data_IF_592738636375
#
_entry.id   IF_592738636375
#
_cell.length_a   1.000
_cell.length_b   1.000
_cell.length_c   1.000
_cell.angle_alpha   90.00
_cell.angle_beta   90.00
_cell.angle_gamma   90.00
#
_symmetry.space_group_name_H-M   'P 1'
#
loop_
_entity.id
_entity.type
_entity.pdbx_description
1 polymer ?
#
# COMPACT_ATOMS: atom_id res chain seq x y z
N UNK A 1 -21.16 -3.25 -8.78
CA UNK A 1 -21.04 -1.60 -8.86
C UNK A 1 -22.49 -1.58 -10.09
N UNK A 2 -23.55 -1.12 -9.62
CA UNK A 2 -24.44 -0.98 -10.17
C UNK A 2 -25.21 0.90 -10.51
N UNK A 3 -25.09 1.39 -11.21
CA UNK A 3 -25.46 2.50 -11.93
C UNK A 3 -26.45 2.75 -12.96
N UNK A 4 -27.39 3.93 -12.35
CA UNK A 4 -28.24 4.46 -13.56
C UNK A 4 -28.05 5.28 -14.81
N UNK A 5 -27.73 4.82 -15.90
CA UNK A 5 -27.44 5.12 -16.89
C UNK A 5 -27.68 6.44 -17.10
N UNK A 6 -28.87 7.32 -16.83
CA UNK A 6 -28.89 8.48 -17.20
C UNK A 6 -27.96 9.68 -16.14
N UNK A 7 -27.53 8.69 -15.01
CA UNK A 7 -26.66 9.65 -14.47
C UNK A 7 -25.75 9.51 -14.83
N UNK A 8 -24.92 8.58 -15.52
CA UNK A 8 -23.92 8.70 -16.48
C UNK A 8 -23.51 9.83 -17.58
N UNK A 9 -24.60 9.62 -18.44
CA UNK A 9 -24.68 10.46 -19.78
C UNK A 9 -25.15 12.09 -18.90
N UNK A 10 -26.24 12.29 -17.92
CA UNK A 10 -26.72 13.43 -17.92
C UNK A 10 -25.08 14.51 -17.46
N UNK A 11 -24.44 13.80 -16.92
CA UNK A 11 -23.41 14.41 -16.03
C UNK A 11 -21.92 14.30 -17.03
N UNK A 12 -22.31 13.41 -18.15
CA UNK A 12 -21.11 13.07 -18.84
C UNK A 12 -19.65 12.83 -18.05
N UNK A 13 -19.95 11.38 -17.21
CA UNK A 13 -18.92 10.85 -16.40
C UNK A 13 -18.73 9.50 -17.73
N UNK A 14 -17.26 9.60 -17.49
CA UNK A 14 -16.48 8.62 -18.05
C UNK A 14 -15.21 8.10 -18.01
N UNK A 15 -15.02 7.00 -17.86
CA UNK A 15 -13.48 6.51 -17.77
C UNK A 15 -12.64 7.25 -18.19
N UNK A 16 -11.50 8.01 -17.10
CA UNK A 16 -10.29 8.75 -17.81
C UNK A 16 -9.15 8.15 -18.52
N UNK A 17 -8.29 8.45 -19.00
CA UNK A 17 -7.06 8.13 -19.46
C UNK A 17 -6.31 7.65 -18.83
N UNK A 18 -6.39 6.92 -17.54
CA UNK A 18 -5.30 6.13 -16.61
C UNK A 18 -5.52 4.71 -16.61
N UNK A 19 -3.93 4.54 -16.68
CA UNK A 19 -3.49 3.13 -17.40
C UNK A 19 -3.75 2.18 -15.81
N UNK A 20 -3.70 2.90 -14.74
CA UNK A 20 -3.88 1.79 -13.66
C UNK A 20 -4.80 2.90 -12.60
N UNK A 21 -5.60 1.99 -11.76
CA UNK A 21 -6.90 3.09 -10.54
C UNK A 21 -7.78 4.10 -11.18
N UNK A 22 -8.24 3.84 -12.66
CA UNK A 22 -9.01 4.87 -13.36
C UNK A 22 -10.72 4.07 -12.87
N UNK A 23 -11.17 3.27 -12.07
CA UNK A 23 -12.08 3.18 -11.55
C UNK A 23 -12.11 4.07 -9.93
N UNK A 24 -11.06 4.54 -9.63
CA UNK A 24 -11.09 5.65 -8.23
C UNK A 24 -11.87 6.45 -8.72
N UNK A 25 -11.12 7.09 -9.99
CA UNK A 25 -12.20 8.45 -10.44
C UNK A 25 -13.34 8.31 -10.67
N UNK A 26 -13.91 7.26 -11.51
CA UNK A 26 -14.83 7.02 -12.09
C UNK A 26 -15.91 6.70 -11.46
N UNK A 27 -15.89 5.98 -9.81
CA UNK A 27 -16.79 5.63 -9.06
C UNK A 27 -17.09 7.31 -7.98
N UNK A 28 -15.20 7.75 -7.75
CA UNK A 28 -15.85 8.99 -7.19
C UNK A 28 -16.69 9.66 -7.66
N UNK A 29 -16.63 9.70 -8.84
CA UNK A 29 -17.48 11.07 -9.68
C UNK A 29 -19.06 10.78 -9.53
N UNK A 30 -19.43 9.22 -9.50
CA UNK A 30 -20.30 8.88 -9.46
C UNK A 30 -21.16 8.88 -8.10
N UNK A 31 -20.13 8.21 -7.06
CA UNK A 31 -20.84 8.84 -5.62
C UNK A 31 -20.96 10.45 -4.88
N UNK A 32 -20.35 11.16 -5.85
CA UNK A 32 -20.59 12.69 -5.85
C UNK A 32 -21.70 13.10 -6.49
N UNK A 33 -21.61 12.92 -7.83
CA UNK A 33 -23.05 13.28 -8.49
C UNK A 33 -24.36 12.90 -8.09
N UNK A 34 -24.21 11.34 -7.39
CA UNK A 34 -25.53 10.63 -7.37
C UNK A 34 -26.10 11.07 -5.96
N UNK A 35 -27.66 11.55 -6.06
CA UNK A 35 -28.71 12.28 -5.56
C UNK A 35 -28.82 11.19 -3.83
N UNK A 36 -29.17 9.69 -4.53
CA UNK A 36 -29.18 8.39 -3.73
C UNK A 36 -28.66 7.52 -3.75
N UNK A 37 -27.85 6.50 -3.25
CA UNK A 37 -27.32 5.16 -3.63
C UNK A 37 -27.94 4.69 -2.41
N UNK A 38 -27.62 3.19 -2.97
CA UNK A 38 -28.16 1.95 -1.80
C UNK A 38 -26.74 0.56 -1.46
N UNK A 39 -26.81 1.09 -0.32
CA UNK A 39 -25.45 -0.49 -0.33
C UNK A 39 -26.03 -1.50 0.05
N UNK A 40 -25.93 -2.73 -0.79
CA UNK A 40 -26.22 -3.91 -1.76
C UNK A 40 -25.25 -4.89 -0.57
N UNK A 41 -25.81 -5.68 0.77
CA UNK A 41 -24.91 -6.13 1.55
C UNK A 41 -24.30 -7.78 0.62
N UNK A 42 -24.44 -7.93 -0.61
CA UNK A 42 -24.30 -9.07 -1.27
C UNK A 42 -23.22 -8.81 -1.83
N UNK A 43 -22.28 -9.55 -1.82
CA UNK A 43 -21.01 -10.04 -2.44
C UNK A 43 -21.75 -9.93 -3.80
N UNK A 44 -21.69 -8.64 -5.22
CA UNK A 44 -22.08 -9.41 -6.42
C UNK A 44 -21.17 -9.28 -7.41
N UNK A 45 -20.01 -9.67 -7.17
CA UNK A 45 -18.49 -9.13 -7.92
C UNK A 45 -17.43 -10.26 -7.02
N UNK A 46 -16.91 -11.22 -7.75
CA UNK A 46 -15.46 -11.89 -7.40
C UNK A 46 -14.61 -11.09 -8.49
N UNK A 47 -13.59 -10.67 -7.50
CA UNK A 47 -12.18 -10.44 -8.23
C UNK A 47 -10.81 -11.58 -7.85
N UNK A 48 -10.56 -11.98 -9.64
CA UNK A 48 -9.35 -12.32 -9.36
C UNK A 48 -8.20 -11.87 -8.68
N UNK A 49 -7.80 -11.99 -7.69
CA UNK A 49 -6.39 -11.43 -7.16
C UNK A 49 -5.13 -11.89 -7.47
N UNK A 50 -5.20 -13.40 -8.40
CA UNK A 50 -4.06 -14.00 -8.46
C UNK A 50 -3.42 -13.99 -9.97
N UNK A 51 -4.28 -13.08 -10.64
CA UNK A 51 -3.89 -12.87 -12.61
C UNK A 51 -2.72 -12.64 -12.57
N UNK A 52 -1.33 -12.53 -12.98
CA UNK A 52 -0.27 -12.38 -13.46
C UNK A 52 -0.33 -11.04 -14.35
N UNK A 53 -1.24 -11.21 -15.06
CA UNK A 53 -1.53 -10.36 -16.09
C UNK A 53 -2.46 -9.04 -15.60
N UNK A 54 -3.13 -9.84 -14.23
CA UNK A 54 -3.68 -7.80 -13.52
C UNK A 54 -2.77 -6.67 -13.61
N UNK A 55 -3.26 -5.80 -14.05
CA UNK A 55 -2.96 -4.28 -14.02
C UNK A 55 -2.66 -3.72 -13.08
N UNK A 56 -3.51 -4.77 -12.15
CA UNK A 56 -3.14 -3.93 -10.32
C UNK A 56 -1.63 -4.46 -9.93
N UNK A 57 -1.07 -5.36 -10.69
CA UNK A 57 0.32 -6.03 -10.20
C UNK A 57 1.43 -5.20 -11.07
N UNK A 58 1.03 -4.00 -11.97
CA UNK A 58 2.28 -3.38 -12.52
C UNK A 58 2.86 -2.49 -11.48
N UNK A 59 3.86 -2.39 -11.84
CA UNK A 59 4.67 -1.39 -10.41
C UNK A 59 5.39 -0.43 -10.95
N UNK A 60 6.08 0.54 -10.30
CA UNK A 60 7.07 1.66 -10.54
C UNK A 60 6.67 2.68 -11.36
N UNK A 61 6.87 3.10 -12.72
CA UNK A 61 6.76 4.08 -12.95
C UNK A 61 4.66 4.23 -13.99
N UNK A 62 4.60 3.48 -14.06
CA UNK A 62 3.14 3.26 -14.93
C UNK A 62 1.98 3.56 -13.35
N UNK A 63 2.01 2.79 -12.38
CA UNK A 63 1.34 3.11 -10.80
C UNK A 63 1.66 4.56 -10.82
N UNK A 64 2.80 5.19 -10.40
CA UNK A 64 3.27 6.94 -10.12
C UNK A 64 2.57 7.69 -10.84
N UNK A 65 2.40 7.39 -12.16
CA UNK A 65 1.70 8.46 -13.01
C UNK A 65 0.50 8.58 -12.68
N UNK A 66 -0.47 7.01 -13.30
CA UNK A 66 -1.41 6.97 -12.53
C UNK A 66 -2.31 7.53 -11.46
N UNK A 67 -1.19 7.50 -10.28
CA UNK A 67 -1.54 8.00 -9.20
C UNK A 67 -1.98 9.47 -9.15
N UNK A 68 -0.82 9.60 -9.76
CA UNK A 68 -0.60 11.58 -10.06
C UNK A 68 -2.20 12.58 -10.57
N UNK A 69 -2.46 11.27 -11.67
CA UNK A 69 -3.40 11.58 -12.70
C UNK A 69 -4.81 11.51 -11.51
N UNK A 70 -5.22 10.37 -11.04
CA UNK A 70 -6.03 10.07 -10.10
C UNK A 70 -6.08 11.47 -8.78
N UNK A 71 -4.99 11.72 -8.29
CA UNK A 71 -4.79 13.04 -7.27
C UNK A 71 -5.43 14.12 -8.16
N UNK A 72 -4.99 14.60 -9.49
CA UNK A 72 -5.30 15.69 -10.31
C UNK A 72 -6.94 15.75 -10.30
N UNK A 73 -7.82 14.41 -10.72
CA UNK A 73 -8.82 14.42 -11.21
C UNK A 73 -9.75 14.56 -10.05
N UNK A 74 -9.23 13.32 -8.72
CA UNK A 74 -9.64 13.52 -7.37
C UNK A 74 -9.91 15.68 -7.08
N UNK A 75 -9.11 16.09 -7.26
CA UNK A 75 -9.12 17.28 -7.30
C UNK A 75 -9.58 18.16 -7.92
N UNK A 76 -10.00 18.27 -9.21
CA UNK A 76 -10.87 19.08 -9.90
C UNK A 76 -12.23 18.56 -9.67
N UNK A 77 -12.18 17.38 -9.13
CA UNK A 77 -14.05 17.28 -8.38
C UNK A 77 -14.05 17.70 -7.32
N UNK A 78 -13.27 17.44 -6.34
CA UNK A 78 -13.47 18.76 -5.18
C UNK A 78 -13.62 20.12 -5.65
N UNK A 79 -13.24 20.38 -6.80
CA UNK A 79 -13.83 21.92 -7.01
C UNK A 79 -14.82 21.80 -8.22
N UNK A 80 -15.43 21.02 -8.51
CA UNK A 80 -16.84 20.53 -8.94
C UNK A 80 -18.03 21.99 -8.49
N UNK A 81 -18.29 22.81 -9.08
CA UNK A 81 -19.84 23.61 -8.00
C UNK A 81 -20.79 22.23 -7.76
N UNK A 82 -20.59 21.15 -8.81
CA UNK A 82 -21.97 19.91 -8.51
C UNK A 82 -21.96 19.20 -7.75
N UNK A 83 -20.51 19.08 -6.89
CA UNK A 83 -19.88 17.90 -6.22
C UNK A 83 -20.21 18.64 -4.93
N UNK A 84 -20.81 17.78 -3.90
CA UNK A 84 -21.64 18.47 -2.68
C UNK A 84 -20.43 18.73 -1.96
N UNK A 85 -20.50 19.45 -0.90
CA UNK A 85 -19.19 20.33 -0.08
C UNK A 85 -19.52 19.65 1.28
N UNK A 86 -20.18 18.70 1.52
CA UNK A 86 -19.92 18.37 3.06
C UNK A 86 -19.15 17.63 3.34
N UNK A 87 -18.78 17.32 4.77
CA UNK A 87 -17.74 17.07 5.15
C UNK A 87 -17.60 15.77 5.51
N UNK A 88 -18.37 14.84 5.11
CA UNK A 88 -18.04 13.18 4.29
C UNK A 88 -18.22 13.61 2.60
N UNK A 89 -18.51 13.94 2.47
CA UNK A 89 -17.75 13.70 0.53
C UNK A 89 -16.49 14.53 0.74
N UNK A 90 -16.10 15.06 1.74
CA UNK A 90 -14.86 15.72 1.50
C UNK A 90 -13.58 15.17 2.43
N UNK A 91 -13.86 14.18 3.68
CA UNK A 91 -13.78 13.23 3.78
C UNK A 91 -13.27 11.83 3.03
N UNK A 92 -14.15 11.42 2.21
CA UNK A 92 -14.13 10.25 1.23
C UNK A 92 -13.60 10.47 -0.12
N UNK A 93 -13.31 11.54 -0.65
CA UNK A 93 -12.46 12.50 -1.74
C UNK A 93 -11.08 12.81 -0.60
N UNK A 94 -10.23 13.01 0.35
CA UNK A 94 -9.41 12.93 0.84
C UNK A 94 -8.70 11.23 0.94
N UNK A 95 -9.53 10.40 1.32
CA UNK A 95 -9.68 9.32 1.18
C UNK A 95 -8.93 8.33 0.15
N UNK A 96 -9.61 8.91 -0.96
CA UNK A 96 -8.92 8.65 -2.36
C UNK A 96 -7.56 9.24 -2.49
N UNK A 97 -7.62 10.28 -2.35
CA UNK A 97 -6.00 11.21 -2.39
C UNK A 97 -4.81 10.47 -1.75
N UNK A 98 -5.38 10.13 -0.49
CA UNK A 98 -4.48 9.36 0.49
C UNK A 98 -4.09 8.07 -0.41
N UNK A 99 -5.03 7.48 -0.82
CA UNK A 99 -4.68 5.46 -1.20
C UNK A 99 -3.70 6.17 -2.51
N UNK A 100 -4.41 6.93 -3.24
CA UNK A 100 -3.17 6.99 -4.53
C UNK A 100 -1.66 7.66 -3.97
N UNK A 101 -1.94 8.53 -3.01
CA UNK A 101 -0.43 9.02 -2.72
C UNK A 101 0.34 7.99 -1.97
N UNK A 102 -0.37 6.79 -1.13
CA UNK A 102 0.21 5.93 -0.84
C UNK A 102 0.93 4.66 -1.49
N UNK A 103 0.41 4.12 -2.66
CA UNK A 103 0.72 3.79 -3.78
C UNK A 103 1.53 3.94 -4.67
N UNK A 104 1.77 6.12 -4.48
CA UNK A 104 2.90 6.92 -5.51
C UNK A 104 4.26 6.61 -5.01
N UNK A 105 3.82 6.62 -3.44
CA UNK A 105 5.42 6.63 -2.55
C UNK A 105 6.01 5.37 -2.86
N UNK A 106 5.24 4.06 -2.13
CA UNK A 106 5.21 2.91 -2.79
C UNK A 106 6.28 2.47 -3.82
N UNK A 107 5.27 3.03 -5.12
CA UNK A 107 6.35 2.78 -6.18
C UNK A 107 7.33 3.82 -6.56
N UNK A 108 7.45 5.18 -6.27
CA UNK A 108 8.64 5.76 -7.02
C UNK A 108 9.76 5.64 -6.34
N UNK A 109 9.90 4.29 -5.90
CA UNK A 109 11.12 3.97 -5.14
C UNK A 109 11.82 3.12 -6.17
N UNK A 110 10.89 2.33 -6.78
CA UNK A 110 11.37 1.49 -8.15
C UNK A 110 11.47 2.06 -9.35
N UNK A 111 11.38 3.22 -9.68
CA UNK A 111 11.40 3.93 -10.55
C UNK A 111 12.93 4.28 -11.35
N UNK A 112 13.02 4.31 -12.39
CA UNK A 112 14.86 4.76 -12.04
C UNK A 112 14.89 6.01 -12.08
N UNK A 113 16.47 6.36 -12.71
CA UNK A 113 16.60 8.26 -12.57
C UNK A 113 15.96 9.01 -13.16
N UNK A 114 15.96 8.42 -15.24
CA UNK A 114 15.27 9.01 -16.12
C UNK A 114 13.82 9.12 -15.52
N UNK A 115 12.75 8.24 -15.17
CA UNK A 115 11.54 8.03 -15.21
C UNK A 115 11.33 9.28 -14.03
N UNK A 116 11.57 9.45 -12.91
CA UNK A 116 12.17 10.50 -11.60
C UNK A 116 12.12 11.84 -12.59
N UNK A 117 13.15 11.88 -13.52
CA UNK A 117 12.77 13.32 -13.89
C UNK A 117 11.62 13.52 -15.09
N UNK A 118 11.30 12.31 -15.39
CA UNK A 118 9.90 12.81 -16.44
C UNK A 118 8.77 13.06 -15.12
N UNK A 119 9.02 12.27 -14.05
CA UNK A 119 7.76 12.46 -13.16
C UNK A 119 7.71 13.74 -12.34
N UNK A 120 8.84 14.02 -12.49
CA UNK A 120 9.09 15.53 -11.72
C UNK A 120 8.82 16.89 -12.39
N UNK A 121 9.09 16.39 -13.91
CA UNK A 121 8.51 17.72 -14.70
C UNK A 121 7.07 17.31 -15.17
N UNK A 122 6.35 16.16 -14.91
CA UNK A 122 4.62 16.28 -14.89
C UNK A 122 4.54 16.71 -14.06
N UNK A 123 4.58 16.89 -12.44
CA UNK A 123 4.38 17.43 -11.36
C UNK A 123 4.61 19.08 -11.52
N UNK A 124 5.84 19.42 -11.88
CA UNK A 124 5.78 20.72 -12.29
C UNK A 124 4.96 21.94 -13.44
N UNK A 125 4.53 21.14 -14.46
CA UNK A 125 3.57 21.11 -15.00
C UNK A 125 2.22 21.58 -14.76
N UNK A 126 1.65 20.31 -13.67
CA UNK A 126 0.46 20.22 -13.15
C UNK A 126 -0.07 20.94 -11.91
N UNK A 127 1.37 21.74 -11.08
CA UNK A 127 1.87 22.49 -9.80
C UNK A 127 0.73 23.00 -9.45
N UNK A 128 -0.25 24.09 -10.47
CA UNK A 128 -1.57 24.76 -10.14
C UNK A 128 -2.74 23.82 -9.60
N UNK A 129 -2.44 23.04 -10.08
CA UNK A 129 -3.89 22.16 -9.50
C UNK A 129 -3.50 21.42 -8.13
N UNK A 130 -2.18 21.26 -8.10
CA UNK A 130 -1.68 20.81 -6.67
C UNK A 130 -1.48 21.38 -5.75
N UNK A 131 -1.72 22.91 -5.99
CA UNK A 131 -2.16 24.20 -5.45
C UNK A 131 -3.51 24.04 -4.01
N UNK A 132 -3.93 23.04 -4.63
CA UNK A 132 -5.38 22.70 -3.90
C UNK A 132 -4.90 21.61 -3.08
N UNK A 133 -4.05 20.49 -2.95
CA UNK A 133 -3.34 19.80 -2.07
C UNK A 133 -2.76 20.69 -1.03
N UNK A 134 -1.92 22.07 -1.38
CA UNK A 134 -1.44 22.92 -0.24
C UNK A 134 -2.67 22.49 0.97
N UNK A 135 -3.79 22.94 0.90
CA UNK A 135 -4.61 23.41 1.95
C UNK A 135 -4.96 22.49 2.45
N UNK A 136 -5.09 20.88 2.39
CA UNK A 136 -5.29 19.60 2.91
C UNK A 136 -4.52 19.05 3.28
N UNK A 137 -3.16 19.60 3.83
CA UNK A 137 -2.41 19.25 4.78
C UNK A 137 -1.72 17.40 4.55
N UNK A 138 -1.37 17.28 3.24
CA UNK A 138 -0.36 16.05 2.85
C UNK A 138 0.81 16.87 2.98
N UNK A 139 2.13 16.76 3.56
CA UNK A 139 2.92 17.17 4.36
C UNK A 139 3.87 16.39 2.95
N UNK A 140 3.43 15.21 2.75
CA UNK A 140 4.56 14.38 1.58
C UNK A 140 4.69 14.76 0.41
N UNK A 141 2.76 15.23 -0.26
CA UNK A 141 2.49 15.30 -1.46
C UNK A 141 3.42 16.92 -1.73
N UNK A 142 3.36 17.73 -0.46
CA UNK A 142 4.23 19.38 -0.61
C UNK A 142 5.61 18.84 -0.80
N UNK A 143 5.58 18.19 -0.06
CA UNK A 143 7.23 17.68 -0.59
C UNK A 143 8.10 16.99 -1.86
N UNK A 144 6.55 16.41 -2.17
CA UNK A 144 6.97 15.85 -3.76
C UNK A 144 6.65 17.08 -4.88
N UNK A 145 6.29 17.61 -4.66
CA UNK A 145 5.80 18.89 -5.21
C UNK A 145 6.89 19.76 -5.70
N UNK A 146 7.72 19.77 -4.59
CA UNK A 146 9.02 21.13 -4.29
C UNK A 146 10.00 20.04 -4.80
N UNK A 147 10.41 19.17 -4.52
CA UNK A 147 10.93 18.28 -5.26
C UNK A 147 11.57 16.88 -5.19
N UNK A 148 10.76 15.68 -5.63
CA UNK A 148 10.19 14.81 -6.40
C UNK A 148 11.66 13.98 -6.10
N UNK A 149 13.33 14.57 -6.08
CA UNK A 149 14.33 13.94 -6.07
C UNK A 149 14.83 13.79 -4.57
N UNK A 150 14.40 14.67 -4.19
CA UNK A 150 14.63 15.14 -2.57
C UNK A 150 13.48 13.78 -1.64
N UNK A 151 12.71 14.13 -2.29
CA UNK A 151 11.61 12.22 -1.45
C UNK A 151 12.20 11.46 -1.99
N UNK A 152 12.33 11.04 -3.11
CA UNK A 152 13.21 9.73 -3.21
C UNK A 152 14.75 9.90 -2.34
N UNK A 153 15.30 10.47 -2.10
CA UNK A 153 16.51 10.62 -1.44
C UNK A 153 16.46 10.38 0.00
N UNK A 154 15.37 11.02 0.69
CA UNK A 154 14.73 10.76 1.98
C UNK A 154 14.11 9.15 1.90
N UNK A 155 13.37 9.11 1.42
CA UNK A 155 12.84 8.07 1.02
C UNK A 155 13.78 6.76 0.93
N UNK A 156 15.08 6.53 0.45
CA UNK A 156 15.64 5.97 0.36
C UNK A 156 17.03 5.64 1.72
N UNK A 157 17.29 6.80 1.88
CA UNK A 157 17.88 7.26 3.61
C UNK A 157 16.85 6.32 4.40
N UNK A 158 15.59 6.55 4.34
CA UNK A 158 14.74 6.08 5.52
C UNK A 158 14.62 4.24 5.43
N UNK A 159 14.64 3.94 3.38
CA UNK A 159 14.50 2.32 3.23
C UNK A 159 16.31 2.05 3.75
N UNK A 160 17.22 2.68 3.76
CA UNK A 160 18.79 2.63 4.15
C UNK A 160 18.81 2.23 5.31
N UNK A 161 18.56 2.82 6.47
CA UNK A 161 17.86 2.99 7.76
C UNK A 161 17.56 1.66 8.06
N UNK A 162 16.38 1.24 7.13
CA UNK A 162 16.10 -0.03 7.62
C UNK A 162 16.79 -1.28 7.55
N UNK A 163 17.37 -1.21 6.06
CA UNK A 163 18.27 -1.96 5.59
C UNK A 163 19.46 -2.24 6.39
N UNK A 164 19.44 -1.13 6.96
CA UNK A 164 21.19 -1.04 7.99
C UNK A 164 20.27 -1.96 9.44
N UNK A 165 19.28 -2.10 9.71
CA UNK A 165 18.83 -2.55 10.71
C UNK A 165 18.29 -3.99 10.78
N UNK A 166 17.97 -4.03 9.15
CA UNK A 166 18.43 -5.40 9.03
C UNK A 166 19.61 -6.13 8.62
N UNK A 167 20.35 -5.06 8.27
CA UNK A 167 21.67 -5.85 7.74
C UNK A 167 22.32 -6.31 9.11
N UNK A 168 22.22 -6.50 10.20
CA UNK A 168 22.66 -6.51 11.14
C UNK A 168 22.44 -7.91 11.44
N UNK A 169 21.25 -8.52 10.94
CA UNK A 169 21.31 -9.65 11.02
C UNK A 169 21.72 -10.47 9.46
N UNK A 170 22.14 -10.07 8.61
CA UNK A 170 22.90 -11.14 7.73
C UNK A 170 24.23 -12.41 8.07
N UNK A 171 24.60 -11.49 8.58
CA UNK A 171 25.89 -13.05 9.44
C UNK A 171 25.31 -13.79 10.34
N UNK A 172 24.19 -13.81 10.88
CA UNK A 172 23.44 -14.41 12.34
C UNK A 172 23.36 -15.69 11.42
N UNK A 173 23.66 -16.94 12.12
CA UNK A 173 23.43 -18.28 11.30
C UNK A 173 21.98 -18.64 11.64
N UNK A 174 20.81 -17.37 12.35
CA UNK A 174 19.71 -17.97 12.87
C UNK A 174 18.71 -17.96 11.39
N UNK A 175 17.87 -18.96 11.99
CA UNK A 175 16.44 -19.54 10.37
C UNK A 175 15.51 -17.81 11.25
N UNK A 176 14.78 -17.62 10.08
CA UNK A 176 13.90 -16.33 10.57
C UNK A 176 12.81 -16.65 9.72
N UNK A 177 11.73 -16.37 10.95
CA UNK A 177 10.31 -16.59 10.35
C UNK A 177 9.63 -14.87 10.44
N UNK A 178 8.95 -13.96 8.82
CA UNK A 178 8.22 -13.11 9.02
C UNK A 178 6.67 -13.44 9.25
N UNK A 179 6.24 -12.28 10.22
CA UNK A 179 5.11 -12.15 10.88
C UNK A 179 4.16 -11.33 10.11
N UNK A 180 3.04 -11.22 9.33
CA UNK A 180 2.85 -10.81 8.54
C UNK A 180 2.55 -10.59 6.91
N UNK A 181 1.46 -11.27 6.04
CA UNK A 181 1.82 -11.18 4.94
C UNK A 181 1.65 -10.41 3.30
N UNK A 182 1.25 -8.97 4.55
CA UNK A 182 0.43 -7.90 3.82
C UNK A 182 1.46 -7.34 3.12
N UNK A 183 1.63 -6.22 2.63
CA UNK A 183 2.00 -5.08 1.44
C UNK A 183 3.70 -5.26 2.32
N UNK A 184 3.92 -5.05 3.62
CA UNK A 184 5.07 -4.81 4.70
C UNK A 184 5.88 -5.80 4.68
N UNK A 185 5.50 -7.08 4.86
CA UNK A 185 5.71 -8.30 5.08
C UNK A 185 6.78 -8.77 3.89
N UNK A 186 5.88 -8.44 2.57
CA UNK A 186 6.42 -8.33 1.40
C UNK A 186 7.80 -7.86 0.92
N UNK A 187 7.92 -6.22 1.92
CA UNK A 187 8.94 -5.25 1.67
C UNK A 187 10.01 -5.87 2.53
N UNK A 188 9.90 -6.50 3.82
CA UNK A 188 10.47 -6.78 4.57
C UNK A 188 11.05 -8.44 4.23
N UNK A 189 10.12 -9.15 3.55
CA UNK A 189 10.86 -10.41 2.68
C UNK A 189 11.82 -10.18 1.96
N UNK A 190 11.13 -9.49 0.54
CA UNK A 190 11.99 -8.86 -0.46
C UNK A 190 13.71 -8.08 0.32
N UNK A 191 13.86 -7.28 1.21
CA UNK A 191 14.67 -6.91 1.96
C UNK A 191 15.67 -8.44 2.43
N UNK A 192 15.07 -8.86 3.24
CA UNK A 192 16.17 -9.78 3.26
C UNK A 192 16.67 -11.30 2.56
N UNK A 193 15.59 -11.14 1.61
CA UNK A 193 16.04 -12.00 0.23
C UNK A 193 17.30 -11.58 -0.51
N UNK A 194 17.16 -10.21 -0.85
CA UNK A 194 18.48 -9.61 -0.84
C UNK A 194 19.36 -9.35 -0.43
N UNK A 195 19.70 -9.36 1.26
CA UNK A 195 20.54 -9.90 1.74
C UNK A 195 20.94 -10.85 2.41
N UNK A 196 20.64 -12.22 1.53
CA UNK A 196 20.43 -13.61 1.84
C UNK A 196 20.43 -13.53 3.19
N UNK A 197 19.65 -13.24 3.77
CA UNK A 197 18.66 -13.54 5.12
C UNK A 197 18.47 -14.76 4.96
N UNK A 198 17.98 -15.79 6.01
CA UNK A 198 17.81 -17.18 5.72
C UNK A 198 16.20 -17.07 6.63
N UNK A 199 15.54 -16.63 5.62
CA UNK A 199 13.98 -16.59 5.72
C UNK A 199 13.57 -18.18 5.74
N UNK A 200 12.46 -18.50 6.58
CA UNK A 200 12.37 -20.20 6.31
C UNK A 200 11.29 -20.03 5.55
N UNK A 201 10.19 -19.48 6.03
CA UNK A 201 8.43 -19.07 5.71
C UNK A 201 8.05 -18.17 5.98
N UNK A 202 6.74 -17.81 5.97
CA UNK A 202 6.07 -16.81 6.45
C UNK A 202 4.52 -16.64 7.32
N UNK A 203 4.33 -16.01 8.15
CA UNK A 203 2.99 -16.25 9.20
C UNK A 203 1.82 -15.34 8.72
N UNK A 204 0.92 -15.34 8.64
CA UNK A 204 -0.48 -14.71 8.62
C UNK A 204 -1.54 -14.94 9.74
N UNK A 205 -2.30 -14.46 10.64
CA UNK A 205 -3.42 -14.40 10.93
C UNK A 205 -4.66 -14.79 9.66
N UNK A 206 -4.44 -13.80 8.83
CA UNK A 206 -5.50 -14.05 8.23
C UNK A 206 -5.55 -15.20 7.11
N UNK A 207 -6.51 -16.05 7.64
CA UNK A 207 -6.39 -18.07 6.77
C UNK A 207 -6.71 -17.97 5.51
N UNK A 208 -7.25 -16.69 4.60
CA UNK A 208 -7.25 -16.95 3.45
C UNK A 208 -5.62 -16.89 2.68
N UNK A 209 -4.53 -16.33 3.31
CA UNK A 209 -3.44 -16.24 2.68
C UNK A 209 -2.40 -17.80 3.17
N UNK A 210 -3.38 -18.56 4.05
CA UNK A 210 -2.55 -19.81 3.99
C UNK A 210 -2.34 -20.52 3.29
N UNK A 211 -1.22 -21.53 3.00
CA UNK A 211 -0.64 -22.24 2.00
C UNK A 211 -0.66 -22.00 0.39
N UNK A 212 -0.71 -19.96 0.44
CA UNK A 212 -0.22 -19.44 -0.37
C UNK A 212 0.91 -18.85 -0.41
N UNK A 213 2.05 -18.52 -1.32
CA UNK A 213 3.16 -18.14 -1.52
C UNK A 213 2.96 -16.82 -1.51
N UNK A 214 4.09 -16.04 -0.86
CA UNK A 214 4.66 -14.44 -0.63
C UNK A 214 6.09 -14.91 -1.88
N UNK A 215 6.15 -14.76 -2.83
CA UNK A 215 7.25 -14.47 -3.26
C UNK A 215 7.62 -15.78 -3.79
N UNK A 216 8.76 -16.41 -2.87
CA UNK A 216 9.27 -17.44 -2.90
C UNK A 216 8.46 -18.28 -1.61
N UNK A 217 8.58 -17.56 -0.79
CA UNK A 217 8.42 -18.32 0.72
C UNK A 217 6.51 -18.97 0.91
N UNK A 218 6.26 -20.12 1.13
CA UNK A 218 5.07 -20.08 2.04
C UNK A 218 4.64 -19.58 2.88
N UNK A 219 3.14 -19.18 3.18
CA UNK A 219 2.38 -18.37 4.19
C UNK A 219 1.80 -19.61 4.97
N UNK A 220 1.93 -19.98 6.42
CA UNK A 220 1.50 -20.90 7.35
C UNK A 220 0.46 -19.66 8.10
N UNK A 221 -0.53 -20.28 8.99
CA UNK A 221 -1.46 -19.68 10.08
C UNK A 221 -0.74 -20.11 11.50
N UNK A 222 -0.56 -19.14 12.47
CA UNK A 222 -0.73 -19.39 13.55
C UNK A 222 -0.10 -20.68 13.80
N UNK A 223 -1.47 -21.38 13.98
CA UNK A 223 -1.36 -22.87 14.04
C UNK A 223 -0.30 -23.80 14.26
N UNK A 224 0.00 -23.18 12.38
CA UNK A 224 1.01 -24.24 12.06
C UNK A 224 2.46 -23.91 13.32
N UNK A 225 2.73 -22.97 13.24
CA UNK A 225 3.07 -22.87 14.90
C UNK A 225 3.97 -23.65 16.32
N UNK A 226 2.63 -23.52 16.68
CA UNK A 226 1.99 -24.02 17.55
C UNK A 226 1.96 -25.87 17.27
N UNK A 227 2.12 -26.57 16.59
CA UNK A 227 1.98 -27.75 16.01
C UNK A 227 3.38 -28.10 16.10
N UNK A 228 4.10 -27.09 15.17
CA UNK A 228 5.96 -27.20 15.35
C UNK A 228 6.47 -26.75 16.37
N UNK A 229 6.37 -26.34 17.34
CA UNK A 229 6.99 -25.56 17.70
C UNK A 229 8.38 -26.33 18.25
N UNK A 230 8.52 -27.47 18.86
CA UNK A 230 9.75 -27.69 18.73
C UNK A 230 11.04 -27.42 17.71
N UNK A 231 10.59 -27.21 16.74
CA UNK A 231 11.54 -27.04 15.41
C UNK A 231 11.71 -25.57 15.11
N UNK A 232 10.88 -24.95 16.14
CA UNK A 232 11.03 -23.24 15.73
C UNK A 232 11.04 -22.43 16.76
N UNK A 233 11.27 -23.36 18.12
CA UNK A 233 11.66 -22.40 19.38
C UNK A 233 12.79 -21.62 19.30
N UNK A 234 13.13 -21.51 18.58
CA UNK A 234 14.71 -21.06 18.21
C UNK A 234 14.87 -20.00 17.57
N UNK A 235 14.10 -20.01 16.33
CA UNK A 235 13.86 -18.84 15.02
C UNK A 235 13.56 -17.46 15.67
N UNK A 236 14.26 -16.15 14.84
CA UNK A 236 13.72 -15.46 15.43
C UNK A 236 12.35 -14.72 14.29
N UNK A 237 11.69 -14.27 15.04
CA UNK A 237 10.38 -14.08 14.59
C UNK A 237 10.50 -12.35 14.06
N UNK A 238 10.84 -12.01 13.00
CA UNK A 238 10.42 -10.53 12.20
C UNK A 238 8.65 -9.94 12.16
N UNK A 239 8.45 -9.47 13.16
CA UNK A 239 6.48 -8.70 13.69
C UNK A 239 6.57 -7.59 12.71
N UNK A 240 6.07 -8.06 11.21
CA UNK A 240 6.31 -6.64 10.37
C UNK A 240 5.06 -5.86 10.28
N UNK A 241 4.14 -4.95 11.23
CA UNK A 241 3.56 -4.72 11.14
C UNK A 241 3.35 -3.13 11.71
N UNK A 242 3.07 -2.15 11.64
CA UNK A 242 3.30 -0.60 11.14
C UNK A 242 2.58 0.07 12.72
N UNK A 243 1.23 -0.62 13.01
CA UNK A 243 0.44 -0.67 14.52
C UNK A 243 0.64 -0.86 15.38
N UNK A 244 1.11 -0.12 16.38
CA UNK A 244 1.64 -0.55 18.10
C UNK A 244 0.91 -1.54 18.60
N UNK A 245 -0.11 -1.11 18.28
CA UNK A 245 -1.70 -2.21 19.50
C UNK A 245 -1.45 -3.66 18.56
N UNK A 246 -1.32 -3.55 16.95
CA UNK A 246 -1.83 -4.85 16.58
C UNK A 246 0.08 -5.49 16.89
N UNK A 247 1.24 -4.64 16.43
CA UNK A 247 2.38 -5.16 17.41
C UNK A 247 2.68 -5.93 18.85
N UNK A 248 1.44 -5.54 19.43
CA UNK A 248 1.59 -6.00 21.19
C UNK A 248 0.56 -7.75 21.01
N UNK A 249 -0.43 -7.04 20.09
CA UNK A 249 -1.38 -8.57 20.11
C UNK A 249 -0.59 -9.32 19.58
N UNK A 250 0.13 -9.67 18.30
CA UNK A 250 0.94 -10.68 17.68
C UNK A 250 1.97 -11.27 19.00
N UNK A 251 2.54 -10.08 19.70
CA UNK A 251 3.38 -10.27 20.45
C UNK A 251 3.17 -11.23 21.40
N UNK A 252 1.98 -10.96 22.01
CA UNK A 252 1.28 -11.59 23.34
C UNK A 252 0.86 -12.96 22.42
N UNK A 253 0.47 -13.22 21.29
CA UNK A 253 -0.34 -13.90 20.74
C UNK A 253 0.87 -15.15 20.24
N UNK A 254 2.39 -15.13 19.83
CA UNK A 254 3.32 -15.77 19.87
C UNK A 254 4.32 -16.42 21.29
N UNK A 255 4.37 -15.41 21.81
CA UNK A 255 4.74 -16.17 23.94
C UNK A 255 3.56 -16.58 24.23
N UNK A 256 2.23 -16.59 23.94
CA UNK A 256 1.07 -17.82 24.29
C UNK A 256 1.75 -18.74 23.36
N UNK A 257 1.66 -18.96 22.19
CA UNK A 257 2.43 -20.20 21.50
C UNK A 257 3.86 -20.81 22.07
N UNK A 258 5.01 -20.37 23.31
CA UNK A 258 5.82 -20.82 23.89
C UNK A 258 6.79 -20.02 23.22
N UNK A 259 7.53 -19.06 22.33
CA UNK A 259 8.00 -18.19 21.42
C UNK A 259 8.67 -17.36 23.16
N UNK A 260 9.92 -17.19 23.11
CA UNK A 260 11.04 -16.21 23.97
C UNK A 260 10.96 -14.83 23.40
N UNK A 261 10.33 -14.16 24.07
CA UNK A 261 10.33 -13.00 24.08
C UNK A 261 11.96 -12.16 23.59
N UNK A 262 12.95 -12.54 23.90
CA UNK A 262 14.38 -12.06 23.36
C UNK A 262 14.29 -12.75 21.25
N UNK A 263 13.54 -13.38 20.97
CA UNK A 263 13.63 -13.82 19.28
C UNK A 263 12.37 -13.37 18.38
N UNK A 264 11.64 -12.07 19.31
CA UNK A 264 10.66 -11.26 18.38
C UNK A 264 11.38 -10.19 18.54
N UNK A 265 11.12 -9.90 17.24
CA UNK A 265 12.05 -8.61 16.55
C UNK A 265 11.11 -7.53 15.90
N UNK A 266 10.79 -6.35 16.36
CA UNK A 266 9.98 -5.35 15.77
C UNK A 266 10.23 -4.98 14.94
N UNK A 267 10.13 -4.66 13.68
CA UNK A 267 10.45 -4.11 12.48
C UNK A 267 9.48 -3.01 12.24
N UNK A 268 10.39 -1.97 12.80
CA UNK A 268 9.32 -0.54 12.79
C UNK A 268 9.75 -0.24 11.66
N UNK A 269 8.70 0.47 10.60
CA UNK A 269 9.10 1.01 9.37
C UNK A 269 8.34 2.69 9.73
#
# INVERSE_FOLDING_TARGET
FVVNKKLITANNINFKNIKVFEDQVFVSEILCLSKKHKIIPKGLYERRMQDPHSLSKKTGYIIVQSCIRVILEICKLMKNKDCPKTNSTRKFLLSRINFAEQQLLNNILVCKKNQIINISKFFVKNFSTLNLIKKNNSKQLKLLAKNVYKVKKNFLNFKMKKILTIKKFKNDFNKYIIFCAGSYGEIILKICLNLKINVEFVIDNNNFYSGKRLRSKIIHSPSFLKKKLRYFSDHKIFICNKNYNQFKKIKLQLEKIGFNKKNLIQINI
#
